data_IF_844660383035
#
_entry.id   IF_844660383035
#
_cell.length_a   1.000
_cell.length_b   1.000
_cell.length_c   1.000
_cell.angle_alpha   90.00
_cell.angle_beta   90.00
_cell.angle_gamma   90.00
#
_symmetry.space_group_name_H-M   'P 1'
#
loop_
_entity.id
_entity.type
_entity.pdbx_description
1 polymer ?
#
# COMPACT_ATOMS: atom_id res chain seq x y z
N UNK A 1 -5.38 7.70 22.34
CA UNK A 1 -4.23 7.95 21.87
C UNK A 1 -3.47 7.19 21.78
N UNK A 2 -2.72 6.11 22.26
CA UNK A 2 -2.59 4.47 22.01
C UNK A 2 -3.51 3.80 20.74
N UNK A 3 -4.17 3.56 21.22
CA UNK A 3 -5.49 2.79 20.15
C UNK A 3 -5.59 3.40 19.06
N UNK A 4 -5.69 4.72 18.82
CA UNK A 4 -5.80 5.37 17.56
C UNK A 4 -4.67 5.14 16.96
N UNK A 5 -3.74 5.33 17.00
CA UNK A 5 -1.84 5.22 16.91
C UNK A 5 -1.89 3.85 16.27
N UNK A 6 -1.98 2.86 16.98
CA UNK A 6 -1.90 1.21 16.82
C UNK A 6 -2.88 1.08 15.82
N UNK A 7 -4.15 0.85 15.93
CA UNK A 7 -4.75 1.27 14.85
C UNK A 7 -5.00 1.48 13.36
N UNK A 8 -4.04 3.21 13.60
CA UNK A 8 -3.84 3.77 12.25
C UNK A 8 -2.45 3.16 11.55
N UNK A 9 -1.19 2.44 12.73
CA UNK A 9 -0.50 1.97 12.02
C UNK A 9 -0.79 0.64 11.48
N UNK A 10 -1.56 0.04 11.97
CA UNK A 10 -1.48 -1.21 11.50
C UNK A 10 -3.01 -2.03 10.49
N UNK A 11 -3.76 -0.41 9.95
CA UNK A 11 -4.60 -0.36 8.97
C UNK A 11 -3.99 0.29 8.28
N UNK A 12 -2.99 1.31 8.04
CA UNK A 12 -2.63 2.14 6.75
C UNK A 12 -0.89 1.25 6.66
N UNK A 13 -0.32 0.65 7.28
CA UNK A 13 0.72 -0.46 7.14
C UNK A 13 0.41 -1.73 6.75
N UNK A 14 -0.64 -2.50 6.86
CA UNK A 14 -1.30 -3.68 6.71
C UNK A 14 -1.08 -3.55 4.71
N UNK A 15 -1.54 -2.18 4.37
CA UNK A 15 -2.33 -1.93 3.40
C UNK A 15 -0.96 -1.88 1.75
N UNK A 16 0.20 -1.12 3.05
CA UNK A 16 1.62 -0.98 2.72
C UNK A 16 2.17 -1.89 1.93
N UNK A 17 1.73 -3.11 3.50
CA UNK A 17 3.09 -4.36 3.18
C UNK A 17 2.09 -4.95 1.97
N UNK A 18 0.77 -5.16 2.03
CA UNK A 18 -0.04 -6.09 1.28
C UNK A 18 0.67 -5.34 -0.27
N UNK A 19 0.23 -3.95 -0.43
CA UNK A 19 1.04 -3.82 -1.58
C UNK A 19 2.27 -4.08 -2.17
N UNK A 20 3.26 -3.78 -1.20
CA UNK A 20 4.97 -4.17 -1.27
C UNK A 20 4.93 -5.51 -1.82
N UNK A 21 4.23 -6.53 -1.06
CA UNK A 21 4.10 -8.04 -1.36
C UNK A 21 3.60 -8.35 -2.64
N UNK A 22 3.02 -7.41 -3.09
CA UNK A 22 2.25 -7.54 -4.35
C UNK A 22 3.23 -7.44 -5.35
N UNK A 23 3.84 -5.70 -5.23
CA UNK A 23 5.16 -5.68 -6.54
C UNK A 23 6.18 -6.52 -5.88
N UNK A 24 6.85 -6.64 -5.06
CA UNK A 24 8.01 -7.18 -4.94
C UNK A 24 7.95 -8.60 -4.80
N UNK A 25 7.13 -9.38 -4.11
CA UNK A 25 6.97 -10.86 -4.19
C UNK A 25 6.20 -11.66 -5.50
N UNK A 26 5.42 -10.79 -5.95
CA UNK A 26 4.70 -11.35 -6.96
C UNK A 26 5.60 -10.60 -8.33
N UNK A 27 6.74 -9.72 -8.05
CA UNK A 27 7.21 -8.91 -9.31
C UNK A 27 5.77 -8.74 -10.74
N UNK A 28 4.81 -8.78 -9.99
CA UNK A 28 3.45 -7.94 -10.82
C UNK A 28 3.95 -6.69 -11.56
N UNK A 29 3.70 -6.68 -12.75
CA UNK A 29 3.65 -5.63 -13.54
C UNK A 29 2.89 -4.39 -13.00
N UNK A 30 3.59 -3.33 -12.28
CA UNK A 30 2.68 -2.29 -11.43
C UNK A 30 1.45 -1.88 -12.19
N UNK A 31 1.59 -2.04 -13.39
CA UNK A 31 0.26 -1.67 -14.18
C UNK A 31 -0.87 -2.81 -13.73
N UNK A 32 -0.54 -4.23 -13.25
CA UNK A 32 -1.70 -4.69 -12.41
C UNK A 32 -1.40 -5.01 -11.26
N UNK A 33 -0.49 -4.60 -10.66
CA UNK A 33 -0.42 -4.61 -8.82
C UNK A 33 -1.63 -3.51 -8.37
N UNK A 34 -1.02 -2.11 -9.19
CA UNK A 34 -1.58 -0.88 -8.31
C UNK A 34 -3.15 -1.24 -8.65
N UNK A 35 -4.10 -1.34 -9.69
CA UNK A 35 -5.71 -1.70 -9.27
C UNK A 35 -5.99 -2.75 -8.45
N UNK A 36 -5.28 -3.57 -8.59
CA UNK A 36 -5.54 -4.81 -7.44
C UNK A 36 -5.13 -4.76 -6.00
N UNK A 37 -4.09 -3.93 -5.91
CA UNK A 37 -4.16 -3.63 -4.27
C UNK A 37 -4.96 -2.46 -4.18
N UNK A 38 -5.58 -1.57 -5.02
CA UNK A 38 -6.47 -0.55 -4.71
C UNK A 38 -8.01 -0.86 -4.40
N UNK A 39 -8.55 -2.30 -5.01
CA UNK A 39 -9.31 -3.01 -4.75
C UNK A 39 -9.08 -3.60 -3.05
N UNK A 40 -8.38 -4.00 -2.80
CA UNK A 40 -8.16 -4.65 -1.47
C UNK A 40 -7.99 -4.13 -0.60
N UNK A 41 -7.04 -2.49 -0.33
CA UNK A 41 -7.00 -1.52 0.19
C UNK A 41 -8.94 -1.17 0.43
N UNK A 42 -9.29 -1.21 -0.43
CA UNK A 42 -10.99 -0.87 -0.61
C UNK A 42 -11.57 -1.94 0.57
N UNK A 43 -11.50 -3.17 0.25
CA UNK A 43 -12.06 -4.15 1.08
C UNK A 43 -11.58 -4.46 2.41
N UNK A 44 -10.40 -3.85 3.07
CA UNK A 44 -10.02 -3.63 4.01
C UNK A 44 -10.08 -2.85 4.85
N UNK A 45 -10.38 -1.57 4.30
CA UNK A 45 -11.19 -0.81 4.90
C UNK A 45 -12.41 -0.66 4.96
N UNK A 46 -13.51 -1.04 4.38
CA UNK A 46 -15.10 -2.03 4.07
C UNK A 46 -14.69 -2.73 5.39
N UNK A 47 -14.23 -3.58 5.60
CA UNK A 47 -13.86 -4.94 6.72
C UNK A 47 -13.95 -3.98 8.05
N UNK A 48 -12.70 -2.92 8.21
CA UNK A 48 -12.20 -2.18 9.42
C UNK A 48 -13.95 -1.06 9.79
N UNK A 49 -14.40 -1.17 8.66
CA UNK A 49 -15.61 0.27 8.99
C UNK A 49 -16.51 -0.59 9.71
N UNK A 50 -16.97 -2.13 9.15
CA UNK A 50 -17.71 -2.40 9.76
C UNK A 50 -17.62 -3.61 11.04
N UNK A 51 -16.25 -3.68 11.12
CA UNK A 51 -16.19 -4.61 12.56
C UNK A 51 -16.17 -2.77 13.73
N UNK A 52 -15.35 -1.42 13.33
CA UNK A 52 -15.84 -0.48 14.08
C UNK A 52 -17.09 0.02 14.28
N UNK A 53 -17.85 -0.07 13.06
CA UNK A 53 -19.33 0.44 13.64
C UNK A 53 -20.32 -1.12 14.40
N UNK A 54 -19.84 -1.92 14.43
CA UNK A 54 -20.32 -3.50 14.82
C UNK A 54 -19.66 -3.68 16.29
N UNK A 55 -18.54 -3.19 16.74
CA UNK A 55 -17.89 -4.39 17.64
C UNK A 55 -16.95 -2.80 18.57
N UNK A 56 -17.32 -1.39 18.41
CA UNK A 56 -16.52 -0.37 18.83
C UNK A 56 -17.56 0.68 19.38
N UNK A 57 -17.21 1.76 19.74
CA UNK A 57 -18.30 3.30 20.09
C UNK A 57 -18.59 4.05 18.76
N UNK A 58 -18.84 3.31 17.14
CA UNK A 58 -19.07 3.79 16.13
C UNK A 58 -17.92 4.85 15.29
N UNK A 59 -18.26 5.19 14.62
CA UNK A 59 -17.30 6.34 14.13
C UNK A 59 -17.22 7.50 14.61
N UNK A 60 -16.72 8.65 14.72
CA UNK A 60 -17.20 10.43 14.82
C UNK A 60 -17.71 10.70 14.17
N UNK A 61 -18.26 11.58 14.49
CA UNK A 61 -19.06 12.17 13.05
C UNK A 61 -18.32 13.16 12.40
N UNK A 62 -17.00 13.41 12.00
CA UNK A 62 -15.96 13.95 12.19
C UNK A 62 -15.84 13.05 10.59
N UNK A 63 -15.92 11.55 10.68
CA UNK A 63 -15.46 10.65 9.74
C UNK A 63 -16.71 10.31 9.05
N UNK A 64 -17.83 10.69 9.29
CA UNK A 64 -18.94 10.53 8.31
C UNK A 64 -18.77 11.47 7.34
N UNK A 65 -18.74 13.06 7.93
CA UNK A 65 -18.07 13.91 6.68
C UNK A 65 -17.32 13.46 5.62
N UNK A 66 -16.24 13.06 6.36
CA UNK A 66 -15.13 12.90 5.22
C UNK A 66 -15.84 11.44 4.10
N UNK A 67 -16.40 10.25 5.16
CA UNK A 67 -16.82 9.64 4.17
C UNK A 67 -17.94 9.96 3.04
N UNK A 68 -18.68 11.11 3.50
CA UNK A 68 -20.06 11.45 2.36
C UNK A 68 -19.00 12.37 1.11
N UNK A 69 -17.69 12.86 1.33
CA UNK A 69 -17.17 13.70 0.85
C UNK A 69 -16.32 12.53 -0.20
N UNK A 70 -15.49 11.29 0.26
CA UNK A 70 -14.83 10.95 -0.35
C UNK A 70 -14.98 9.86 -1.75
N UNK A 71 -17.02 9.00 -1.14
CA UNK A 71 -17.38 8.24 -1.94
C UNK A 71 -17.16 8.97 -3.57
N UNK A 72 -17.91 9.83 -3.75
CA UNK A 72 -17.91 9.90 -5.14
C UNK A 72 -16.89 10.15 -6.08
N UNK A 73 -15.70 10.80 -5.26
CA UNK A 73 -14.60 11.02 -5.56
C UNK A 73 -13.75 9.44 -6.19
N UNK A 74 -14.12 8.80 -5.29
CA UNK A 74 -13.52 6.94 -5.10
C UNK A 74 -14.32 6.61 -6.21
N UNK A 75 -15.09 6.50 -6.25
CA UNK A 75 -16.00 5.78 -7.20
C UNK A 75 -15.92 6.44 -8.33
N UNK A 76 -15.59 7.74 -8.74
CA UNK A 76 -15.31 7.68 -10.02
C UNK A 76 -14.15 7.97 -10.24
N UNK A 77 -13.25 7.67 -9.76
CA UNK A 77 -11.55 8.48 -9.74
C UNK A 77 -10.99 7.10 -10.29
N UNK A 78 -11.09 6.14 -9.18
CA UNK A 78 -10.61 4.79 -9.32
C UNK A 78 -10.98 4.12 -10.70
N UNK A 79 -12.10 3.95 -11.18
CA UNK A 79 -12.44 3.38 -12.21
C UNK A 79 -12.13 4.09 -13.26
N UNK A 80 -11.87 5.45 -13.51
CA UNK A 80 -10.77 6.10 -14.56
C UNK A 80 -9.67 6.03 -14.58
N UNK A 81 -9.01 5.98 -13.20
CA UNK A 81 -7.67 6.02 -13.39
C UNK A 81 -6.91 4.98 -13.80
N UNK A 82 -7.95 3.64 -13.51
CA UNK A 82 -7.67 1.99 -14.06
C UNK A 82 -7.66 2.40 -15.61
N UNK A 83 -8.88 2.92 -15.95
CA UNK A 83 -9.15 3.08 -17.64
C UNK A 83 -7.72 3.33 -18.04
N UNK A 84 -7.48 4.60 -17.82
CA UNK A 84 -6.31 5.71 -17.94
C UNK A 84 -5.10 4.53 -17.98
N UNK A 85 -4.59 4.11 -17.36
CA UNK A 85 -3.17 3.39 -17.00
C UNK A 85 -3.65 2.24 -17.84
N UNK A 86 -4.48 1.46 -18.38
CA UNK A 86 -5.07 0.28 -19.55
C UNK A 86 -3.71 0.44 -20.68
N UNK A 87 -3.83 1.61 -21.10
CA UNK A 87 -3.23 1.57 -22.40
C UNK A 87 -2.06 2.46 -22.54
N UNK A 88 -1.39 2.32 -21.33
CA UNK A 88 -0.09 3.12 -21.21
C UNK A 88 0.97 2.24 -20.83
N UNK A 89 2.36 2.95 -21.08
CA UNK A 89 3.49 2.14 -20.86
C UNK A 89 3.67 1.97 -19.25
N UNK A 90 4.49 0.97 -18.83
CA UNK A 90 4.82 0.19 -17.35
C UNK A 90 5.57 1.49 -16.51
N UNK A 91 6.54 2.17 -17.40
CA UNK A 91 7.34 2.90 -17.18
C UNK A 91 6.94 4.53 -16.46
N UNK A 92 5.78 4.31 -17.50
CA UNK A 92 5.00 6.04 -17.52
C UNK A 92 3.76 5.93 -16.49
N UNK A 93 3.26 4.78 -16.07
CA UNK A 93 2.40 4.28 -14.53
C UNK A 93 3.50 4.80 -13.53
N UNK A 94 4.82 3.83 -13.52
CA UNK A 94 5.62 3.65 -12.56
C UNK A 94 5.91 5.23 -11.82
N UNK A 95 6.29 6.11 -13.13
CA UNK A 95 6.97 7.62 -12.81
C UNK A 95 5.54 8.56 -12.61
N UNK A 96 4.35 8.06 -12.75
CA UNK A 96 2.75 9.05 -12.37
C UNK A 96 2.92 8.67 -11.06
N UNK A 97 2.90 7.24 -10.39
CA UNK A 97 3.04 6.54 -8.72
C UNK A 97 3.92 7.24 -8.60
N UNK A 98 5.06 7.55 -8.52
CA UNK A 98 6.09 7.99 -7.31
C UNK A 98 5.96 9.60 -8.04
N UNK A 99 5.47 10.38 -8.57
CA UNK A 99 5.32 11.91 -8.48
C UNK A 99 4.20 11.92 -7.48
N UNK A 100 3.10 10.75 -7.58
CA UNK A 100 1.87 11.23 -7.08
C UNK A 100 2.01 10.70 -5.34
N UNK A 101 2.76 10.21 -5.15
CA UNK A 101 3.80 9.65 -4.03
C UNK A 101 4.09 11.07 -3.56
N UNK A 102 5.53 11.55 -4.06
CA UNK A 102 6.07 12.58 -3.43
C UNK A 102 4.77 14.13 -3.00
N UNK A 103 3.93 13.71 -4.46
CA UNK A 103 3.06 15.15 -4.20
C UNK A 103 2.67 14.99 -2.80
N UNK A 104 1.73 13.77 -2.78
CA UNK A 104 0.98 13.17 -1.64
C UNK A 104 1.75 13.77 0.06
N UNK A 105 2.96 13.61 -0.11
CA UNK A 105 3.96 13.29 1.07
C UNK A 105 4.40 14.93 1.34
N UNK A 106 4.53 15.45 0.40
CA UNK A 106 5.15 17.08 -0.04
C UNK A 106 3.74 17.73 0.78
N UNK A 107 2.41 17.51 0.10
CA UNK A 107 1.19 18.32 0.48
C UNK A 107 1.19 17.68 2.32
N UNK A 108 1.19 16.54 2.51
CA UNK A 108 1.04 15.83 3.64
C UNK A 108 2.10 16.61 4.70
N UNK A 109 3.45 17.24 4.62
CA UNK A 109 3.75 17.79 5.54
C UNK A 109 3.86 19.51 5.30
N UNK A 110 2.87 19.97 4.41
CA UNK A 110 2.35 21.22 4.28
C UNK A 110 0.89 21.76 5.19
N UNK A 111 -0.23 20.06 5.08
CA UNK A 111 -1.28 20.70 5.86
C UNK A 111 -1.16 20.05 6.97
N UNK A 112 -0.76 18.84 7.66
CA UNK A 112 -0.44 18.49 8.90
C UNK A 112 0.63 19.55 9.42
N UNK A 113 0.10 19.75 10.88
CA UNK A 113 1.00 20.72 11.61
C UNK A 113 2.09 20.05 12.23
N UNK A 114 3.14 19.90 11.78
CA UNK A 114 4.52 19.32 11.92
C UNK A 114 4.95 19.68 13.69
N UNK A 115 4.24 18.76 14.22
CA UNK A 115 5.21 18.85 16.48
C UNK A 115 6.41 18.02 15.84
N UNK A 116 7.27 18.20 16.74
CA UNK A 116 8.60 17.33 17.10
C UNK A 116 8.23 16.33 17.17
N UNK A 117 7.09 15.74 18.41
CA UNK A 117 6.96 14.07 18.58
C UNK A 117 6.63 13.46 17.07
N UNK A 118 5.86 14.47 16.53
CA UNK A 118 5.06 13.64 14.61
C UNK A 118 6.83 13.61 14.37
N UNK A 119 7.11 14.34 14.08
CA UNK A 119 8.26 14.39 13.09
C UNK A 119 9.25 13.20 13.32
N UNK A 120 10.13 12.94 14.81
CA UNK A 120 10.48 11.80 15.42
C UNK A 120 9.32 10.52 15.12
N UNK A 121 8.79 10.21 15.24
CA UNK A 121 7.90 9.07 14.96
C UNK A 121 7.32 8.77 13.34
N UNK A 122 7.36 9.86 12.55
CA UNK A 122 7.42 9.80 11.24
C UNK A 122 9.01 9.21 10.75
N UNK A 123 9.92 9.37 11.00
CA UNK A 123 11.30 9.12 11.25
C UNK A 123 11.80 8.15 11.43
N UNK A 124 10.81 7.61 12.60
CA UNK A 124 10.80 6.25 13.26
C UNK A 124 10.81 4.93 12.08
N UNK A 125 9.18 5.52 11.97
CA UNK A 125 7.89 4.56 10.95
C UNK A 125 9.12 4.69 9.47
N UNK A 126 9.42 6.17 9.23
CA UNK A 126 10.01 5.22 7.74
C UNK A 126 11.39 4.52 7.13
N UNK A 127 12.35 4.90 9.18
CA UNK A 127 13.62 4.20 8.98
C UNK A 127 12.97 2.42 9.35
N UNK A 128 11.67 2.49 10.12
CA UNK A 128 11.31 1.01 10.31
C UNK A 128 10.73 0.13 9.02
N UNK A 129 10.18 1.26 8.03
CA UNK A 129 9.67 0.68 6.94
C UNK A 129 10.78 0.27 5.61
N UNK A 130 11.80 1.27 5.76
CA UNK A 130 13.06 1.13 4.61
C UNK A 130 13.91 -0.23 5.45
N UNK A 131 13.98 -0.49 6.30
CA UNK A 131 14.71 -2.20 7.08
C UNK A 131 13.86 -3.35 6.81
N UNK A 132 12.18 -3.20 7.04
CA UNK A 132 10.99 -4.03 5.92
C UNK A 132 11.64 -4.78 5.40
N UNK A 133 11.50 -3.56 3.98
CA UNK A 133 11.34 -3.43 2.87
C UNK A 133 12.41 -4.25 2.47
N UNK A 134 14.19 -3.58 2.53
CA UNK A 134 15.29 -4.18 2.48
C UNK A 134 15.27 -5.68 2.77
N UNK A 135 14.73 -6.34 4.19
CA UNK A 135 14.52 -7.25 4.32
C UNK A 135 13.66 -8.46 3.31
N UNK A 136 12.56 -7.77 3.12
CA UNK A 136 11.64 -8.49 1.91
C UNK A 136 12.17 -8.45 0.51
N UNK A 137 13.24 -7.39 0.02
CA UNK A 137 13.77 -7.51 -1.31
C UNK A 137 14.92 -8.76 -1.09
N UNK A 138 15.32 -8.81 -0.05
CA UNK A 138 16.68 -9.75 0.44
C UNK A 138 15.72 -11.03 0.00
N UNK A 139 15.06 -11.63 0.76
CA UNK A 139 13.96 -12.98 0.65
C UNK A 139 13.38 -13.20 -0.65
N UNK A 140 12.88 -12.43 -1.14
CA UNK A 140 12.99 -11.95 -2.88
C UNK A 140 13.66 -12.64 -3.45
N UNK A 141 14.99 -12.34 -3.32
CA UNK A 141 16.29 -12.87 -3.86
C UNK A 141 16.56 -14.31 -4.09
N UNK A 142 16.21 -14.27 -2.84
CA UNK A 142 16.85 -16.13 -2.38
C UNK A 142 15.40 -16.77 -2.87
N UNK A 143 14.54 -16.36 -2.61
CA UNK A 143 13.41 -17.48 -3.30
C UNK A 143 13.63 -17.48 -4.83
N UNK A 144 13.72 -16.84 -5.59
CA UNK A 144 14.50 -16.81 -6.95
C UNK A 144 15.53 -17.41 -7.19
N UNK A 145 16.49 -17.33 -6.58
CA UNK A 145 18.09 -18.37 -6.79
C UNK A 145 17.06 -20.15 -5.90
N UNK A 146 16.41 -20.19 -5.42
CA UNK A 146 16.43 -21.22 -4.93
C UNK A 146 15.40 -22.26 -5.96
N UNK A 147 14.10 -21.39 -6.58
CA UNK A 147 13.02 -22.00 -7.60
C UNK A 147 14.37 -21.90 -8.89
N UNK A 148 15.25 -21.20 -9.45
CA UNK A 148 16.42 -21.43 -10.78
C UNK A 148 17.26 -22.50 -10.21
N UNK A 149 17.50 -22.86 -8.91
CA UNK A 149 18.23 -24.16 -8.55
C UNK A 149 17.27 -25.77 -8.86
N UNK A 150 15.73 -25.23 -8.13
CA UNK A 150 14.99 -26.56 -8.87
C UNK A 150 14.86 -26.60 -10.27
N UNK A 151 15.09 -25.99 -10.83
CA UNK A 151 15.08 -25.78 -12.45
C UNK A 151 15.77 -26.53 -13.32
N UNK A 152 17.32 -25.92 -12.96
CA UNK A 152 18.59 -26.75 -12.87
C UNK A 152 18.38 -28.18 -12.67
N UNK A 153 18.38 -28.71 -11.41
CA UNK A 153 18.38 -29.95 -10.99
C UNK A 153 17.20 -30.74 -11.74
N UNK A 154 16.08 -30.12 -12.27
CA UNK A 154 14.61 -30.77 -12.92
C UNK A 154 15.01 -31.14 -13.90
N UNK A 155 16.13 -30.05 -15.10
CA UNK A 155 16.91 -30.48 -16.34
C UNK A 155 17.57 -31.67 -16.35
N UNK A 156 18.32 -31.48 -15.18
CA UNK A 156 19.65 -32.47 -15.11
C UNK A 156 18.97 -33.92 -14.72
N UNK A 157 18.17 -34.37 -14.56
CA UNK A 157 17.36 -36.05 -14.66
C UNK A 157 17.33 -36.35 -16.37
N UNK A 158 18.23 -37.31 -16.36
CA UNK A 158 17.88 -37.89 -17.77
C UNK A 158 16.92 -39.31 -17.85
N UNK A 159 15.79 -39.10 -18.80
CA UNK A 159 15.35 -40.17 -18.98
C UNK A 159 15.85 -41.69 -18.66
#
# INVERSE_FOLDING_TARGET
IIGGTVSGITGSGLDIVTFSLLVLAFRLNEKVATPTSVVLMGMNALAGFLYKQGFSVGMAESAWNYWYVCIPIVVIGAPAGARFIRNRSRLFVAGFLYFSIVVQYIAAIIIIPMSRMLVFFSLAVLTFGIVLFWQMSKMGEQRLAWLKSLELKAQEVPH
#
